data_IF_149271162436
#
_entry.id   IF_149271162436
#
_cell.length_a   1.000
_cell.length_b   1.000
_cell.length_c   1.000
_cell.angle_alpha   90.00
_cell.angle_beta   90.00
_cell.angle_gamma   90.00
#
_symmetry.space_group_name_H-M   'P 1'
#
loop_
_entity.id
_entity.type
_entity.pdbx_description
1 polymer ?
#
# COMPACT_ATOMS: atom_id res chain seq x y z
N UNK A 1 -9.66 10.62 -11.38
CA UNK A 1 -9.78 8.93 -11.12
C UNK A 1 -11.10 8.78 -10.89
N UNK A 2 -11.96 7.67 -10.58
CA UNK A 2 -13.04 7.20 -10.22
C UNK A 2 -13.23 5.59 -10.14
N UNK A 3 -13.35 4.53 -9.49
CA UNK A 3 -13.50 3.67 -8.58
C UNK A 3 -15.19 3.41 -8.95
N UNK A 4 -15.80 2.35 -9.49
CA UNK A 4 -17.22 2.42 -9.68
C UNK A 4 -17.65 1.01 -9.81
N UNK A 5 -18.61 -0.05 -9.07
CA UNK A 5 -19.01 -1.15 -8.70
C UNK A 5 -20.06 -1.39 -10.28
N UNK A 6 -19.81 -1.98 -11.06
CA UNK A 6 -20.79 -2.23 -12.48
C UNK A 6 -21.86 -3.22 -11.87
N UNK A 7 -23.17 -2.59 -11.48
CA UNK A 7 -24.30 -3.34 -10.73
C UNK A 7 -24.80 -4.64 -11.74
N UNK A 8 -25.04 -4.62 -12.45
CA UNK A 8 -25.17 -5.91 -13.58
C UNK A 8 -23.80 -6.89 -13.54
N UNK A 9 -22.72 -6.83 -13.91
CA UNK A 9 -21.21 -7.55 -12.71
C UNK A 9 -21.26 -8.05 -11.89
N UNK A 10 -21.71 -7.44 -10.85
CA UNK A 10 -21.92 -7.63 -9.72
C UNK A 10 -23.47 -8.90 -9.26
N UNK A 11 -24.74 -8.33 -9.48
CA UNK A 11 -25.67 -8.89 -9.40
C UNK A 11 -25.40 -10.83 -10.21
N UNK A 12 -24.93 -10.92 -11.50
CA UNK A 12 -23.96 -12.13 -12.16
C UNK A 12 -22.83 -12.83 -10.93
N UNK A 13 -22.04 -11.89 -10.54
CA UNK A 13 -20.77 -12.75 -9.65
C UNK A 13 -21.56 -13.21 -8.21
N UNK A 14 -22.88 -12.35 -7.67
CA UNK A 14 -23.61 -12.86 -6.51
C UNK A 14 -23.95 -14.38 -7.11
N UNK A 15 -24.64 -14.17 -8.01
CA UNK A 15 -25.72 -15.54 -8.31
C UNK A 15 -24.99 -16.46 -8.79
N UNK A 16 -23.59 -16.26 -9.26
CA UNK A 16 -22.72 -17.37 -9.77
C UNK A 16 -22.09 -17.86 -8.15
N UNK A 17 -21.90 -16.96 -7.06
CA UNK A 17 -21.22 -17.23 -6.02
C UNK A 17 -22.02 -18.64 -5.40
N UNK A 18 -21.15 -19.80 -4.99
CA UNK A 18 -21.38 -21.22 -4.50
C UNK A 18 -21.75 -20.86 -3.07
N UNK A 19 -21.16 -20.36 -2.57
CA UNK A 19 -21.20 -20.12 -0.93
C UNK A 19 -21.94 -18.95 0.11
N UNK A 20 -22.89 -18.39 -0.53
CA UNK A 20 -23.59 -17.23 -0.21
C UNK A 20 -23.98 -17.13 1.51
N UNK A 21 -24.10 -18.21 1.84
CA UNK A 21 -24.06 -18.44 3.33
C UNK A 21 -23.41 -17.98 4.38
N UNK A 22 -22.09 -17.83 3.87
CA UNK A 22 -20.74 -17.59 4.83
C UNK A 22 -20.83 -15.31 4.79
N UNK A 23 -21.36 -14.97 3.33
CA UNK A 23 -21.33 -13.77 3.04
C UNK A 23 -22.46 -13.18 3.91
N UNK A 24 -23.74 -13.56 3.88
CA UNK A 24 -24.50 -13.44 4.99
C UNK A 24 -24.94 -13.35 6.33
N UNK A 25 -23.67 -14.42 6.75
CA UNK A 25 -23.51 -14.46 8.26
C UNK A 25 -22.36 -12.88 8.57
N UNK A 26 -21.46 -12.97 7.52
CA UNK A 26 -20.44 -11.95 7.88
C UNK A 26 -20.81 -10.37 7.72
N UNK A 27 -22.24 -10.16 6.80
CA UNK A 27 -23.17 -9.12 7.12
C UNK A 27 -23.93 -8.97 8.39
N UNK A 28 -24.25 -10.11 8.72
CA UNK A 28 -25.40 -9.64 10.25
C UNK A 28 -24.41 -9.84 10.86
N UNK A 29 -23.11 -10.27 11.38
CA UNK A 29 -21.88 -9.51 12.11
C UNK A 29 -21.74 -8.38 12.15
N UNK A 30 -21.79 -7.82 10.66
CA UNK A 30 -21.42 -6.19 10.58
C UNK A 30 -22.83 -5.57 11.26
N UNK A 31 -24.16 -6.08 11.22
CA UNK A 31 -25.19 -5.51 11.39
C UNK A 31 -25.63 -5.61 13.03
N UNK A 32 -24.74 -6.77 13.62
CA UNK A 32 -25.69 -6.88 15.53
C UNK A 32 -24.38 -6.74 16.36
N UNK A 33 -23.15 -6.28 15.44
CA UNK A 33 -22.20 -5.73 16.38
C UNK A 33 -22.08 -4.44 16.68
N UNK A 34 -21.17 -4.73 18.11
CA UNK A 34 -21.30 -3.45 19.17
C UNK A 34 -20.51 -2.93 18.24
N UNK A 35 -20.75 -1.24 18.09
CA UNK A 35 -19.89 0.28 17.15
C UNK A 35 -18.47 0.22 17.07
N UNK A 36 -17.97 -0.82 18.28
CA UNK A 36 -16.91 -0.69 18.45
C UNK A 36 -15.83 -2.00 17.96
N UNK A 37 -16.89 -2.96 16.91
CA UNK A 37 -15.36 -3.88 16.37
C UNK A 37 -16.49 -3.97 15.00
N UNK A 38 -16.64 -2.50 14.28
CA UNK A 38 -17.33 -2.70 13.28
C UNK A 38 -15.82 -2.98 12.06
N UNK A 39 -14.81 -2.57 12.39
CA UNK A 39 -13.56 -2.48 11.85
C UNK A 39 -13.07 -3.75 11.13
N UNK A 40 -12.95 -4.72 12.53
CA UNK A 40 -12.54 -5.96 12.26
C UNK A 40 -13.69 -6.76 11.52
N UNK A 41 -14.71 -6.39 11.70
CA UNK A 41 -15.98 -7.31 10.82
C UNK A 41 -15.88 -6.97 9.20
N UNK A 42 -15.99 -5.29 9.41
CA UNK A 42 -15.72 -5.09 7.84
C UNK A 42 -14.37 -5.29 6.84
N UNK A 43 -13.42 -6.07 7.77
CA UNK A 43 -11.87 -6.39 7.35
C UNK A 43 -12.08 -7.89 6.90
N UNK A 44 -13.31 -8.47 7.75
CA UNK A 44 -13.36 -9.88 7.33
C UNK A 44 -14.35 -10.10 6.10
N UNK A 45 -15.13 -8.96 6.21
CA UNK A 45 -16.70 -9.04 5.33
C UNK A 45 -15.40 -8.86 3.64
N UNK A 46 -14.62 -7.57 3.69
CA UNK A 46 -13.87 -7.20 1.95
C UNK A 46 -12.98 -8.77 2.11
N UNK A 47 -12.38 -9.54 3.28
CA UNK A 47 -11.61 -10.47 2.81
C UNK A 47 -12.35 -11.90 1.90
N UNK A 48 -13.84 -11.92 2.50
CA UNK A 48 -14.36 -12.86 1.73
C UNK A 48 -14.92 -12.85 0.74
N UNK A 49 -15.12 -11.18 0.23
CA UNK A 49 -15.36 -10.43 -1.08
C UNK A 49 -14.59 -10.68 -2.00
N UNK A 50 -12.73 -9.94 -1.58
CA UNK A 50 -12.34 -10.05 -3.12
C UNK A 50 -11.07 -11.26 -2.98
N UNK A 51 -10.81 -12.04 -1.88
CA UNK A 51 -9.94 -12.86 -1.34
C UNK A 51 -10.34 -14.44 -1.81
N UNK A 52 -11.46 -14.66 -1.49
CA UNK A 52 -12.00 -15.85 -1.45
C UNK A 52 -12.65 -16.60 -2.91
N UNK A 53 -13.30 -14.97 -3.67
CA UNK A 53 -13.61 -15.30 -4.68
C UNK A 53 -12.81 -15.27 -6.20
N UNK A 54 -11.80 -15.18 -6.06
CA UNK A 54 -10.85 -14.93 -7.12
C UNK A 54 -10.73 -13.08 -7.89
N UNK A 55 -10.18 -12.92 -8.75
CA UNK A 55 -9.90 -11.56 -9.53
C UNK A 55 -11.60 -11.11 -9.91
N UNK A 56 -12.11 -9.91 -9.65
CA UNK A 56 -13.85 -9.56 -9.32
C UNK A 56 -13.73 -8.71 -10.62
N UNK A 57 -14.51 -8.65 -11.70
CA UNK A 57 -14.69 -8.65 -12.52
C UNK A 57 -15.79 -7.54 -12.88
N UNK A 58 -16.36 -7.07 -11.45
CA UNK A 58 -17.46 -5.66 -11.48
C UNK A 58 -17.52 -4.79 -11.24
N UNK A 59 -15.95 -4.45 -10.15
CA UNK A 59 -15.42 -3.43 -9.95
C UNK A 59 -14.73 -3.14 -11.14
N UNK A 60 -14.09 -1.74 -11.50
CA UNK A 60 -13.38 -0.75 -12.11
C UNK A 60 -12.86 0.73 -11.86
N UNK A 61 -11.90 1.17 -12.90
CA UNK A 61 -11.35 2.06 -12.56
C UNK A 61 -12.02 2.58 -13.69
N UNK A 62 -12.74 4.29 -13.62
CA UNK A 62 -12.64 4.75 -14.72
C UNK A 62 -12.04 6.17 -14.83
N UNK A 63 -11.53 6.89 -15.50
CA UNK A 63 -10.68 7.87 -15.93
C UNK A 63 -9.04 7.85 -16.17
N UNK A 64 -9.18 6.28 -16.41
CA UNK A 64 -7.29 5.90 -16.47
C UNK A 64 -7.18 6.63 -18.19
N UNK A 65 -5.73 6.56 -18.58
CA UNK A 65 -5.48 7.13 -19.65
C UNK A 65 -5.91 5.97 -21.02
N UNK A 66 -6.17 6.28 -21.91
CA UNK A 66 -6.51 5.19 -23.29
C UNK A 66 -5.39 4.91 -23.41
N UNK A 67 -5.97 3.33 -23.44
CA UNK A 67 -4.93 1.93 -23.71
C UNK A 67 -4.17 1.92 -22.00
N UNK A 68 -4.43 1.98 -21.20
CA UNK A 68 -4.46 1.72 -19.65
C UNK A 68 -5.53 1.57 -18.93
N UNK A 69 -5.51 -0.09 -18.52
CA UNK A 69 -6.56 -0.68 -17.63
C UNK A 69 -6.18 -1.63 -16.57
N UNK A 70 -7.06 -1.95 -15.68
CA UNK A 70 -7.20 -2.71 -14.65
C UNK A 70 -7.30 -3.99 -14.62
N UNK A 71 -6.23 -5.15 -13.96
CA UNK A 71 -6.37 -6.58 -14.39
C UNK A 71 -6.62 -6.82 -13.39
N UNK A 72 -6.53 -6.77 -11.93
CA UNK A 72 -6.88 -6.97 -10.70
C UNK A 72 -7.25 -5.77 -9.53
N UNK A 73 -8.39 -5.67 -9.05
CA UNK A 73 -8.55 -4.56 -8.02
C UNK A 73 -9.00 -5.34 -7.04
N UNK A 74 -8.56 -4.70 -5.72
CA UNK A 74 -9.23 -5.80 -4.67
C UNK A 74 -9.22 -4.34 -3.61
N UNK A 75 -9.95 -4.18 -3.25
CA UNK A 75 -10.86 -3.31 -1.57
C UNK A 75 -10.75 -4.57 -0.30
N UNK A 76 -9.87 -3.35 0.85
CA UNK A 76 -9.60 -4.14 1.93
C UNK A 76 -10.12 -3.38 3.00
N UNK A 77 -10.05 -3.35 4.42
CA UNK A 77 -10.55 -2.91 5.19
C UNK A 77 -9.46 -3.16 6.36
N UNK A 78 -8.65 -2.15 6.56
CA UNK A 78 -7.65 -2.60 7.91
C UNK A 78 -7.94 -1.58 9.25
N UNK A 79 -8.30 -2.72 10.39
CA UNK A 79 -8.45 -1.60 11.72
C UNK A 79 -7.49 -0.49 12.10
N UNK A 80 -7.70 0.95 11.99
CA UNK A 80 -6.44 1.42 12.06
C UNK A 80 -6.09 2.00 13.68
N UNK A 81 -5.26 1.99 14.57
CA UNK A 81 -4.87 2.64 15.51
C UNK A 81 -3.93 3.89 15.96
N UNK A 82 -4.74 4.74 16.42
CA UNK A 82 -3.53 6.09 17.08
C UNK A 82 -2.01 5.69 17.36
N UNK A 83 -1.48 6.61 17.50
CA UNK A 83 -0.21 6.75 18.35
C UNK A 83 -0.24 6.19 19.80
N UNK A 84 -1.11 6.18 20.40
CA UNK A 84 -0.97 5.24 21.45
C UNK A 84 -1.70 3.94 21.49
N UNK A 85 -1.91 3.52 20.28
CA UNK A 85 -2.63 1.93 20.10
C UNK A 85 -4.28 1.83 20.46
N UNK A 86 -4.67 3.07 20.04
CA UNK A 86 -6.10 2.79 20.49
C UNK A 86 -6.92 2.90 19.03
N UNK A 87 -8.05 1.88 19.27
CA UNK A 87 -8.50 1.63 17.72
C UNK A 87 -9.69 3.09 17.26
N UNK A 88 -8.63 4.04 16.37
CA UNK A 88 -8.81 4.96 16.20
C UNK A 88 -9.93 5.00 14.34
N UNK A 89 -10.14 4.06 14.12
CA UNK A 89 -11.43 4.22 12.76
C UNK A 89 -10.53 2.55 11.62
N UNK A 90 -10.89 3.08 10.54
CA UNK A 90 -11.16 1.84 9.33
C UNK A 90 -10.00 2.90 8.49
N UNK A 91 -8.86 2.17 7.67
CA UNK A 91 -8.20 2.27 6.46
C UNK A 91 -8.72 1.67 5.39
N UNK A 92 -9.88 2.21 4.44
CA UNK A 92 -10.09 1.55 3.15
C UNK A 92 -8.53 1.62 2.31
N UNK A 93 -8.06 0.30 1.91
CA UNK A 93 -7.22 0.24 1.17
C UNK A 93 -7.39 -0.27 -0.39
N UNK A 94 -7.92 0.26 -1.44
CA UNK A 94 -7.96 0.12 -2.92
C UNK A 94 -6.31 -0.45 -2.94
N UNK A 95 -6.58 -1.63 -3.93
CA UNK A 95 -5.09 -2.14 -4.60
C UNK A 95 -5.37 -2.60 -5.96
N UNK A 96 -4.82 -1.89 -7.09
CA UNK A 96 -4.95 -2.18 -8.33
C UNK A 96 -3.83 -2.45 -9.32
N UNK A 97 -3.61 -3.67 -9.88
CA UNK A 97 -2.69 -3.80 -11.06
C UNK A 97 -2.86 -3.15 -12.36
N UNK A 98 -2.58 -2.58 -12.99
CA UNK A 98 -2.68 -1.80 -14.24
C UNK A 98 -1.57 -2.77 -15.51
N UNK A 99 -2.52 -2.38 -16.33
CA UNK A 99 -1.59 -3.13 -17.51
C UNK A 99 -2.12 -1.97 -18.73
N UNK A 100 -0.79 -1.86 -19.38
CA UNK A 100 -0.97 -1.09 -20.64
C UNK A 100 -0.08 0.08 -20.59
N UNK A 101 0.48 0.55 -21.46
CA UNK A 101 0.89 1.92 -21.27
C UNK A 101 2.79 2.40 -21.55
N UNK A 102 3.20 1.12 -21.54
CA UNK A 102 4.72 0.76 -21.28
C UNK A 102 5.20 -0.38 -22.10
N UNK A 103 5.68 0.10 -23.07
CA UNK A 103 6.90 -1.01 -23.97
C UNK A 103 8.02 -1.74 -23.12
N UNK A 104 8.14 -1.73 -21.60
CA UNK A 104 8.81 -2.49 -21.16
C UNK A 104 8.25 -3.81 -20.18
N UNK A 105 6.87 -3.92 -20.47
CA UNK A 105 6.20 -4.93 -19.64
C UNK A 105 6.20 -4.52 -18.23
N UNK A 106 6.23 -3.64 -17.61
CA UNK A 106 5.55 -3.47 -16.58
C UNK A 106 4.56 -3.27 -15.93
N UNK A 107 4.11 -4.24 -15.22
CA UNK A 107 2.40 -3.47 -14.54
C UNK A 107 2.24 -2.75 -12.89
N UNK A 108 2.20 -1.81 -12.95
CA UNK A 108 2.33 -0.94 -12.49
C UNK A 108 1.34 -1.02 -11.13
N UNK A 109 1.37 -1.27 -9.94
CA UNK A 109 0.33 -1.27 -8.89
C UNK A 109 -0.16 0.14 -8.42
N UNK A 110 -1.57 0.31 -8.36
CA UNK A 110 -2.31 1.77 -7.90
C UNK A 110 -2.45 1.46 -6.38
N UNK A 111 -2.20 1.78 -5.35
CA UNK A 111 -2.54 2.30 -4.27
C UNK A 111 -3.19 2.90 -3.66
N UNK A 112 -4.51 3.16 -3.16
CA UNK A 112 -5.22 4.24 -2.47
C UNK A 112 -5.60 3.67 -0.84
N UNK A 113 -5.44 4.74 -0.29
CA UNK A 113 -5.75 4.02 1.22
C UNK A 113 -6.74 5.07 1.49
N UNK A 114 -7.44 5.46 2.62
CA UNK A 114 -8.61 6.48 3.13
C UNK A 114 -8.91 5.95 4.29
N UNK A 115 -8.50 6.96 5.12
CA UNK A 115 -8.95 6.41 6.21
C UNK A 115 -10.82 7.48 6.96
N UNK A 116 -10.74 6.02 7.73
CA UNK A 116 -12.57 6.43 8.51
C UNK A 116 -12.19 6.97 9.45
N UNK A 117 -12.62 7.56 10.39
CA UNK A 117 -13.26 7.56 11.87
C UNK A 117 -14.41 7.18 12.27
N UNK A 118 -15.67 7.39 11.26
CA UNK A 118 -16.67 6.54 11.88
C UNK A 118 -17.11 5.48 10.98
N UNK A 119 -16.35 4.02 10.94
CA UNK A 119 -16.32 2.57 10.59
C UNK A 119 -18.61 2.27 10.84
N UNK A 120 -18.61 2.92 11.47
CA UNK A 120 -20.45 2.86 11.87
C UNK A 120 -21.50 3.00 10.61
N UNK A 121 -20.73 3.72 9.66
CA UNK A 121 -21.05 3.75 8.33
C UNK A 121 -21.25 3.05 7.89
N UNK A 122 -20.58 1.77 7.72
CA UNK A 122 -20.60 0.79 6.89
C UNK A 122 -21.35 -0.20 7.49
N UNK A 123 -21.99 0.11 8.72
CA UNK A 123 -22.92 -1.13 8.91
C UNK A 123 -24.31 -0.66 8.51
N UNK A 124 -25.13 -1.85 7.76
CA UNK A 124 -26.48 -2.21 7.79
C UNK A 124 -27.41 -1.77 8.88
N UNK A 125 -28.26 -0.93 8.77
CA UNK A 125 -29.37 -1.23 9.92
C UNK A 125 -30.00 -2.20 10.14
N UNK A 126 -30.74 -3.09 8.64
CA UNK A 126 -31.32 -4.22 8.55
C UNK A 126 -31.17 -4.63 7.37
N UNK A 127 -31.58 -5.89 7.03
CA UNK A 127 -31.78 -6.29 5.66
C UNK A 127 -32.23 -7.43 5.30
N UNK A 128 -33.16 -7.52 4.08
CA UNK A 128 -33.70 -8.66 3.87
C UNK A 128 -32.47 -9.66 2.73
N UNK A 129 -32.62 -8.78 1.59
CA UNK A 129 -31.72 -9.37 1.31
C UNK A 129 -29.99 -8.96 0.98
N UNK A 130 -29.29 -9.86 1.19
CA UNK A 130 -27.60 -9.83 1.74
C UNK A 130 -27.25 -9.48 0.22
N UNK A 131 -27.30 -9.23 -1.19
CA UNK A 131 -26.76 -9.05 -2.38
C UNK A 131 -26.47 -7.48 -2.56
N UNK A 132 -28.08 -6.83 -1.78
CA UNK A 132 -28.38 -5.31 -2.00
C UNK A 132 -27.88 -4.80 -0.75
N UNK A 133 -27.61 -5.65 0.70
CA UNK A 133 -27.19 -4.80 1.83
C UNK A 133 -25.00 -4.81 1.70
N UNK A 134 -24.98 -6.35 0.98
CA UNK A 134 -23.84 -5.88 0.28
C UNK A 134 -22.93 -4.74 -0.70
N UNK A 135 -23.60 -4.58 -1.66
CA UNK A 135 -24.20 -3.28 -2.72
C UNK A 135 -23.97 -2.38 -2.10
N UNK A 136 -24.92 -2.16 -0.94
CA UNK A 136 -24.77 -1.10 -0.04
C UNK A 136 -23.34 -0.72 0.62
N UNK A 137 -22.49 -1.45 1.77
CA UNK A 137 -21.42 -1.72 1.98
C UNK A 137 -20.48 -0.94 1.02
N UNK A 138 -20.58 -1.51 0.08
CA UNK A 138 -19.33 -1.44 -1.25
C UNK A 138 -19.21 -0.19 -1.94
N UNK A 139 -20.47 0.03 -2.07
CA UNK A 139 -20.79 1.38 -2.28
C UNK A 139 -20.48 2.53 -1.41
N UNK A 140 -20.57 2.29 -0.26
CA UNK A 140 -20.42 3.43 1.38
C UNK A 140 -19.07 3.56 1.06
N UNK A 141 -18.01 1.78 0.77
CA UNK A 141 -16.28 2.23 1.11
C UNK A 141 -16.24 2.71 -0.76
N UNK A 142 -16.62 2.60 -1.77
CA UNK A 142 -15.99 3.00 -2.78
C UNK A 142 -16.34 5.05 -2.55
N UNK A 143 -17.45 5.22 -2.18
CA UNK A 143 -17.62 6.73 -2.21
C UNK A 143 -16.47 7.04 -1.27
N UNK A 144 -16.27 6.27 -0.01
CA UNK A 144 -14.62 6.99 0.57
C UNK A 144 -13.55 6.99 -0.19
N UNK A 145 -13.24 6.01 -0.83
CA UNK A 145 -12.10 5.99 -1.44
C UNK A 145 -12.09 7.08 -2.74
N UNK A 146 -13.02 7.93 -3.08
CA UNK A 146 -13.44 8.18 -4.66
C UNK A 146 -13.60 9.81 -3.76
N UNK A 147 -13.95 10.08 -2.52
CA UNK A 147 -14.26 11.06 -2.31
C UNK A 147 -12.16 11.61 -1.87
N UNK A 148 -11.75 10.43 -1.58
CA UNK A 148 -10.27 11.09 -1.32
C UNK A 148 -9.58 10.88 -2.33
N UNK A 149 -9.47 10.20 -3.43
CA UNK A 149 -8.84 10.64 -4.87
C UNK A 149 -8.81 12.06 -5.19
N UNK A 150 -10.65 12.43 -5.34
CA UNK A 150 -10.98 13.81 -5.73
C UNK A 150 -10.61 14.91 -4.74
N UNK A 151 -9.91 14.77 -3.59
CA UNK A 151 -9.53 15.61 -2.39
C UNK A 151 -8.44 16.22 -2.42
N UNK A 152 -7.26 14.84 -3.17
CA UNK A 152 -6.37 14.56 -3.31
C UNK A 152 -6.21 15.65 -4.80
N UNK A 153 -7.07 14.61 -5.56
CA UNK A 153 -6.52 15.83 -7.48
C UNK A 153 -6.88 17.13 -7.09
N UNK A 154 -8.09 17.45 -6.36
CA UNK A 154 -8.58 18.73 -5.98
C UNK A 154 -6.76 19.69 -5.53
N UNK A 155 -6.70 19.11 -4.25
CA UNK A 155 -5.29 19.59 -3.46
C UNK A 155 -3.98 19.72 -4.45
N UNK A 156 -3.72 18.86 -5.43
CA UNK A 156 -2.59 18.78 -6.31
C UNK A 156 -3.18 20.41 -7.19
N UNK A 157 -4.45 19.99 -7.49
CA UNK A 157 -4.36 21.15 -8.47
C UNK A 157 -4.27 22.45 -8.05
N UNK A 158 -5.17 22.63 -6.62
CA UNK A 158 -4.87 24.16 -5.98
C UNK A 158 -3.60 24.63 -5.81
N UNK A 159 -2.67 23.31 -5.33
CA UNK A 159 -1.20 23.50 -4.64
C UNK A 159 -0.22 24.17 -6.31
N UNK A 160 -0.57 23.75 -7.62
CA UNK A 160 -0.06 23.88 -8.68
C UNK A 160 -0.01 25.19 -9.37
N UNK A 161 -1.66 25.92 -8.85
CA UNK A 161 -2.50 27.77 -8.87
C UNK A 161 -1.14 28.23 -8.10
N UNK A 162 -1.33 28.02 -7.25
CA UNK A 162 -0.68 28.74 -5.98
C UNK A 162 0.82 29.41 -5.88
N UNK A 163 1.45 27.83 -6.63
CA UNK A 163 3.27 28.25 -6.68
C UNK A 163 3.88 28.46 -7.99
N UNK A 164 4.62 29.47 -8.34
CA UNK A 164 5.29 29.85 -9.35
C UNK A 164 6.18 28.54 -10.26
N UNK A 165 6.14 27.59 -9.14
CA UNK A 165 7.51 26.45 -9.17
C UNK A 165 6.66 25.58 -10.32
N UNK A 166 5.02 25.54 -10.16
CA UNK A 166 4.70 24.52 -11.36
C UNK A 166 3.71 25.05 -12.59
N UNK A 167 4.37 26.31 -12.96
CA UNK A 167 3.72 27.52 -14.00
C UNK A 167 3.94 26.61 -15.61
N UNK A 168 5.08 26.18 -15.29
CA UNK A 168 5.65 25.20 -16.72
C UNK A 168 5.24 23.85 -17.37
N UNK A 169 5.14 23.48 -16.92
CA UNK A 169 4.85 21.94 -16.95
C UNK A 169 3.40 21.66 -18.42
N UNK A 170 3.61 21.05 -19.74
CA UNK A 170 2.39 20.85 -20.28
C UNK A 170 1.28 19.90 -19.72
N UNK A 171 0.21 19.70 -20.02
CA UNK A 171 -1.09 18.85 -19.58
C UNK A 171 -0.58 17.47 -19.66
N UNK A 172 0.18 17.12 -18.75
CA UNK A 172 0.25 15.41 -18.20
C UNK A 172 -0.41 14.70 -17.09
N UNK A 173 -0.24 13.63 -16.93
CA UNK A 173 -0.91 12.73 -15.99
C UNK A 173 -1.87 13.43 -14.81
N UNK A 174 -2.85 13.12 -14.01
CA UNK A 174 -3.41 13.79 -12.86
C UNK A 174 -2.83 13.48 -11.77
N UNK A 175 -1.75 12.30 -11.92
CA UNK A 175 -0.39 12.70 -10.61
C UNK A 175 0.74 11.99 -12.04
N UNK A 176 2.10 12.62 -11.29
CA UNK A 176 3.60 12.71 -12.03
C UNK A 176 4.02 12.58 -11.04
N UNK A 177 4.54 11.14 -10.70
CA UNK A 177 5.83 10.68 -9.90
C UNK A 177 6.96 11.45 -10.06
N UNK A 178 7.11 12.69 -10.14
CA UNK A 178 8.57 13.31 -10.19
C UNK A 178 9.17 12.69 -9.30
N UNK A 179 10.12 12.58 -9.29
CA UNK A 179 11.08 12.56 -7.71
C UNK A 179 12.02 13.96 -8.73
N UNK A 180 12.24 14.76 -7.41
CA UNK A 180 12.69 16.01 -7.58
C UNK A 180 14.49 15.64 -8.00
N UNK A 181 15.42 16.20 -8.75
CA UNK A 181 16.40 16.03 -10.13
C UNK A 181 17.19 15.28 -9.23
N UNK A 182 17.19 15.77 -7.41
CA UNK A 182 18.89 15.63 -6.55
C UNK A 182 18.19 15.01 -5.47
N UNK A 183 17.21 13.77 -5.34
CA UNK A 183 16.87 13.31 -4.12
C UNK A 183 18.17 12.24 -3.57
N UNK A 184 18.30 12.48 -2.45
CA UNK A 184 19.35 11.91 -1.28
C UNK A 184 19.08 10.27 -1.47
N UNK A 185 20.14 8.85 -2.47
CA UNK A 185 19.56 8.10 -2.17
C UNK A 185 19.60 7.07 -0.85
N UNK A 186 18.91 5.88 -0.63
CA UNK A 186 19.05 5.42 0.57
C UNK A 186 20.18 4.68 0.85
N UNK A 187 20.95 4.47 1.96
CA UNK A 187 22.46 4.35 2.23
C UNK A 187 23.16 3.76 3.51
N UNK A 188 23.53 2.89 3.86
CA UNK A 188 24.03 2.44 5.28
C UNK A 188 25.06 3.25 5.93
N UNK A 189 25.13 3.82 7.00
CA UNK A 189 26.01 4.88 7.35
C UNK A 189 26.98 3.74 8.00
N UNK A 190 27.63 3.18 7.68
CA UNK A 190 28.47 2.10 8.44
C UNK A 190 28.88 2.80 9.61
N UNK A 191 29.35 4.09 9.87
CA UNK A 191 30.00 4.16 11.24
C UNK A 191 28.80 4.15 12.30
N UNK A 192 27.88 4.73 12.01
CA UNK A 192 26.58 4.61 12.58
C UNK A 192 25.74 2.79 12.86
N UNK A 193 26.22 2.22 11.97
CA UNK A 193 25.69 0.69 11.79
C UNK A 193 26.96 -0.35 12.74
N UNK A 194 27.78 0.03 13.08
CA UNK A 194 28.86 -0.76 13.36
C UNK A 194 28.79 0.05 15.29
N UNK A 195 28.46 1.23 15.73
CA UNK A 195 28.06 1.57 16.56
C UNK A 195 26.60 0.60 17.30
N UNK A 196 25.53 0.91 16.28
CA UNK A 196 24.27 -0.23 16.46
C UNK A 196 24.66 -1.51 16.65
N UNK A 197 25.13 -1.98 16.11
CA UNK A 197 25.54 -3.75 15.97
C UNK A 197 25.92 -3.92 17.42
N UNK A 198 27.50 -3.06 17.77
CA UNK A 198 28.39 -3.06 19.34
C UNK A 198 27.00 -2.96 20.34
N UNK A 199 25.83 -2.12 20.15
CA UNK A 199 25.13 -1.43 21.45
C UNK A 199 23.97 -2.69 21.39
N UNK A 200 23.78 -3.58 20.15
CA UNK A 200 22.76 -4.34 20.39
C UNK A 200 23.22 -6.02 20.87
N UNK A 201 24.37 -5.91 20.41
CA UNK A 201 25.84 -6.96 20.83
C UNK A 201 24.98 -9.07 20.64
N UNK A 202 24.73 -9.49 21.68
CA UNK A 202 24.25 -10.64 21.08
C UNK A 202 22.59 -11.14 20.84
N UNK A 203 21.70 -9.40 21.37
CA UNK A 203 20.38 -9.38 20.84
C UNK A 203 20.16 -9.19 19.48
N UNK A 204 21.20 -9.09 18.60
CA UNK A 204 21.17 -8.76 17.13
C UNK A 204 21.05 -9.91 16.14
N UNK A 205 20.95 -11.53 17.43
CA UNK A 205 21.10 -12.53 16.68
C UNK A 205 19.25 -13.22 16.43
N UNK A 206 19.03 -12.32 17.42
CA UNK A 206 17.45 -12.39 17.95
C UNK A 206 16.71 -11.73 17.13
N UNK A 207 17.25 -10.44 16.34
CA UNK A 207 16.20 -9.36 15.48
C UNK A 207 16.65 -9.86 14.15
N UNK A 208 17.96 -10.55 13.94
CA UNK A 208 18.20 -10.99 12.03
C UNK A 208 16.94 -12.17 11.57
N UNK A 209 16.43 -11.87 10.73
CA UNK A 209 15.53 -12.61 9.94
C UNK A 209 16.18 -14.09 10.22
N UNK A 210 15.19 -15.20 10.14
CA UNK A 210 16.06 -16.73 10.53
C UNK A 210 14.68 -17.40 9.93
N UNK A 211 14.35 -18.43 8.83
CA UNK A 211 13.70 -19.63 8.25
C UNK A 211 13.11 -20.08 9.82
N UNK A 212 13.27 -20.53 11.43
CA UNK A 212 12.55 -20.88 12.08
C UNK A 212 11.74 -20.12 12.63
N UNK A 213 12.00 -18.72 12.49
CA UNK A 213 11.26 -17.48 13.24
C UNK A 213 9.50 -17.76 12.92
N UNK A 214 8.58 -17.81 13.61
CA UNK A 214 7.39 -17.99 13.56
C UNK A 214 6.69 -16.91 12.21
N UNK A 215 7.11 -15.63 12.01
CA UNK A 215 7.14 -14.41 11.37
C UNK A 215 8.80 -13.51 10.94
N UNK A 216 9.16 -14.18 9.73
CA UNK A 216 10.81 -14.02 9.40
C UNK A 216 10.71 -12.57 8.73
N UNK A 217 9.32 -12.57 8.26
CA UNK A 217 9.20 -10.90 7.40
C UNK A 217 8.85 -9.70 8.23
N UNK A 218 7.97 -10.15 9.37
CA UNK A 218 7.95 -8.70 10.64
C UNK A 218 9.50 -8.83 10.79
N UNK A 219 10.46 -10.08 11.35
CA UNK A 219 11.76 -9.68 12.04
C UNK A 219 12.42 -8.28 10.74
N UNK A 220 12.16 -8.83 9.43
CA UNK A 220 13.02 -7.44 8.61
C UNK A 220 12.64 -6.30 8.96
N UNK A 221 11.20 -6.01 8.99
CA UNK A 221 10.15 -4.85 9.03
C UNK A 221 10.92 -4.14 9.91
N UNK A 222 10.87 -4.83 11.07
CA UNK A 222 11.50 -4.26 12.44
C UNK A 222 13.13 -4.26 12.96
N UNK A 223 13.83 -4.72 11.81
CA UNK A 223 14.65 -4.65 11.59
C UNK A 223 15.50 -3.35 10.82
N UNK A 224 14.78 -2.95 10.14
CA UNK A 224 14.73 -1.98 8.91
C UNK A 224 14.03 -0.89 9.50
N UNK A 225 13.29 -0.90 10.25
CA UNK A 225 12.45 0.23 11.27
C UNK A 225 13.88 0.91 12.32
N UNK A 226 14.18 -0.19 13.11
CA UNK A 226 15.31 0.18 14.32
C UNK A 226 16.48 0.87 13.69
N UNK A 227 16.95 0.22 12.40
CA UNK A 227 18.06 1.01 11.69
C UNK A 227 17.85 2.05 11.28
N UNK A 228 16.61 2.11 10.93
CA UNK A 228 15.80 3.83 10.26
C UNK A 228 15.71 4.85 11.72
N UNK A 229 15.30 4.44 12.81
CA UNK A 229 14.97 4.96 14.11
C UNK A 229 17.30 5.53 14.68
N UNK A 230 17.65 4.43 14.44
CA UNK A 230 19.11 4.31 14.92
C UNK A 230 19.81 5.24 13.48
N UNK A 231 19.50 5.77 12.85
CA UNK A 231 20.17 6.64 11.82
C UNK A 231 21.23 5.72 10.96
N UNK A 232 21.13 4.05 11.33
CA UNK A 232 21.74 3.57 10.50
C UNK A 232 21.52 3.03 9.22
N UNK A 233 20.22 3.25 8.73
CA UNK A 233 20.00 3.63 7.06
C UNK A 233 19.46 5.23 7.01
N UNK A 234 20.07 5.89 6.16
CA UNK A 234 20.38 7.12 5.91
C UNK A 234 19.66 7.23 4.44
N UNK A 235 19.04 8.50 4.95
CA UNK A 235 17.77 8.93 3.31
C UNK A 235 17.66 10.21 3.31
N UNK A 236 16.97 10.40 1.74
CA UNK A 236 16.88 12.39 2.19
C UNK A 236 15.56 12.74 3.03
N UNK A 237 16.25 13.59 3.87
CA UNK A 237 14.73 13.62 4.63
C UNK A 237 13.43 14.45 4.08
N UNK A 238 13.01 14.18 2.79
CA UNK A 238 12.28 14.89 1.94
C UNK A 238 10.96 13.13 1.57
N UNK A 239 11.89 11.71 2.40
CA UNK A 239 11.06 10.76 1.93
C UNK A 239 11.65 9.95 3.34
N UNK A 240 10.38 9.12 3.48
CA UNK A 240 10.54 8.05 4.18
C UNK A 240 9.98 6.44 3.78
N UNK A 241 10.71 5.37 4.51
CA UNK A 241 10.86 4.19 4.08
C UNK A 241 10.24 3.32 4.92
N UNK A 242 9.67 2.44 4.17
CA UNK A 242 8.40 1.35 5.03
C UNK A 242 8.90 0.10 4.35
N UNK A 243 9.03 -0.81 5.10
CA UNK A 243 8.94 -2.58 4.86
C UNK A 243 7.77 -2.78 4.91
N UNK A 244 6.48 -3.29 3.79
CA UNK A 244 5.57 -3.88 4.29
C UNK A 244 5.83 -5.90 4.32
N UNK A 245 6.18 -6.46 5.62
CA UNK A 245 6.22 -7.58 5.66
C UNK A 245 5.09 -8.42 5.16
N UNK A 246 5.37 -9.47 4.46
CA UNK A 246 4.14 -10.51 4.29
C UNK A 246 4.95 -12.20 4.47
N UNK A 247 4.15 -12.74 5.33
CA UNK A 247 4.63 -14.05 6.20
C UNK A 247 3.33 -15.21 6.01
N UNK A 248 3.37 -15.33 4.35
CA UNK A 248 2.59 -16.37 3.78
C UNK A 248 3.22 -17.92 4.20
N UNK A 249 2.10 -19.12 4.38
CA UNK A 249 2.56 -20.89 4.39
C UNK A 249 3.34 -21.08 3.97
N UNK A 250 3.57 -20.48 2.78
CA UNK A 250 5.08 -21.21 1.79
C UNK A 250 5.79 -20.33 1.31
N UNK A 251 6.18 -19.28 1.70
CA UNK A 251 6.63 -18.23 1.76
C UNK A 251 7.04 -16.93 2.37
N UNK A 252 8.02 -16.18 2.70
CA UNK A 252 8.16 -15.16 3.77
C UNK A 252 8.33 -14.16 2.57
N UNK A 253 8.33 -13.08 2.66
CA UNK A 253 8.56 -12.17 1.48
C UNK A 253 8.17 -10.26 2.20
N UNK A 254 8.26 -9.86 1.09
CA UNK A 254 8.90 -7.78 1.77
C UNK A 254 8.49 -7.06 0.33
N UNK A 255 7.73 -6.19 0.56
CA UNK A 255 7.97 -5.02 -0.05
C UNK A 255 8.18 -3.69 0.47
N UNK A 256 9.01 -2.70 -0.56
CA UNK A 256 9.56 -1.91 0.00
C UNK A 256 7.98 -0.55 -0.68
N UNK A 257 8.24 0.38 0.38
CA UNK A 257 7.32 1.63 -0.02
C UNK A 257 8.18 3.13 0.59
N UNK A 258 8.03 3.65 -0.17
CA UNK A 258 8.76 4.95 -0.18
C UNK A 258 7.68 6.01 -0.04
N UNK A 259 7.43 6.91 0.91
CA UNK A 259 6.32 7.68 1.19
C UNK A 259 7.17 9.41 1.15
N UNK A 260 6.46 10.55 0.88
CA UNK A 260 6.81 11.84 1.02
C UNK A 260 6.72 12.21 1.87
N UNK A 261 7.65 12.72 2.62
CA UNK A 261 7.51 13.62 4.05
C UNK A 261 6.63 14.69 4.01
N UNK A 262 7.75 15.62 2.96
CA UNK A 262 6.97 16.74 2.80
C UNK A 262 5.75 16.72 1.96
N UNK A 263 4.61 17.09 2.42
CA UNK A 263 2.94 17.68 1.77
C UNK A 263 2.17 16.76 2.10
N UNK A 264 0.98 17.18 1.99
CA UNK A 264 -0.02 17.15 2.59
C UNK A 264 -0.80 15.30 1.96
N UNK A 265 0.12 14.89 1.21
CA UNK A 265 -0.38 13.39 0.80
C UNK A 265 0.81 12.64 1.08
N UNK A 266 0.64 12.45 2.52
CA UNK A 266 1.11 11.26 3.33
C UNK A 266 1.09 9.95 3.13
N UNK A 267 -0.33 9.87 2.68
CA UNK A 267 -0.96 8.45 1.89
C UNK A 267 -0.35 7.63 0.77
N UNK A 268 0.42 8.12 0.41
CA UNK A 268 0.93 8.06 -1.36
C UNK A 268 2.19 7.21 -0.91
N UNK A 269 2.28 6.04 -1.30
CA UNK A 269 3.31 5.74 -1.18
C UNK A 269 3.91 5.31 -2.55
N UNK A 270 5.47 5.05 -3.02
CA UNK A 270 5.70 4.20 -4.28
C UNK A 270 6.00 2.58 -3.67
N UNK A 271 5.02 1.66 -4.20
CA UNK A 271 5.59 0.53 -3.60
C UNK A 271 6.68 -0.26 -4.82
N UNK A 272 7.58 -1.21 -4.22
CA UNK A 272 8.28 -1.72 -5.25
C UNK A 272 7.80 -3.60 -5.32
N UNK A 273 8.18 -3.54 -6.18
CA UNK A 273 7.90 -5.24 -6.48
C UNK A 273 7.75 -6.19 -5.13
N UNK A 274 6.85 -7.08 -4.94
CA UNK A 274 7.34 -8.35 -3.46
C UNK A 274 8.37 -8.58 -4.01
N UNK A 275 9.61 -9.22 -2.58
CA UNK A 275 11.21 -9.77 -3.08
C UNK A 275 10.79 -10.98 -1.69
N UNK A 276 11.21 -12.32 -2.23
CA UNK A 276 10.99 -13.17 -1.12
C UNK A 276 12.28 -13.01 -0.57
N UNK A 277 12.11 -13.83 0.92
CA UNK A 277 13.29 -13.16 1.74
C UNK A 277 14.15 -14.37 1.14
N UNK A 278 15.37 -14.15 1.39
CA UNK A 278 16.56 -14.88 1.21
C UNK A 278 17.29 -15.10 2.54
N UNK A 279 17.71 -16.19 2.44
CA UNK A 279 18.46 -16.43 4.21
C UNK A 279 20.05 -16.53 3.33
N UNK A 280 20.61 -15.78 4.38
CA UNK A 280 21.53 -16.03 4.75
C UNK A 280 22.12 -17.56 5.06
N UNK A 281 23.75 -18.25 4.74
CA UNK A 281 23.75 -19.29 4.61
C UNK A 281 24.24 -19.70 6.59
N UNK A 282 24.03 -20.36 7.18
CA UNK A 282 24.24 -21.10 8.35
C UNK A 282 25.27 -20.42 9.39
N UNK A 283 26.49 -20.25 8.46
CA UNK A 283 27.80 -19.76 8.94
C UNK A 283 28.08 -18.27 8.86
N UNK A 284 27.00 -17.62 8.30
CA UNK A 284 27.21 -16.04 8.37
C UNK A 284 26.98 -15.35 10.15
N UNK A 285 27.63 -14.20 10.20
CA UNK A 285 27.34 -13.32 11.35
C UNK A 285 26.25 -12.79 11.19
N UNK A 286 25.57 -12.49 12.55
CA UNK A 286 24.46 -11.67 12.76
C UNK A 286 25.00 -10.57 12.18
N UNK A 287 25.90 -9.99 12.40
CA UNK A 287 26.14 -8.33 11.68
C UNK A 287 26.44 -8.29 10.23
N UNK A 288 26.73 -9.66 9.30
CA UNK A 288 27.00 -9.67 8.10
C UNK A 288 25.25 -9.95 7.44
N UNK A 289 24.63 -10.69 7.92
CA UNK A 289 23.44 -10.65 7.71
C UNK A 289 22.22 -9.45 7.80
N UNK A 290 22.23 -9.30 8.94
CA UNK A 290 21.65 -7.70 9.04
C UNK A 290 22.24 -6.67 7.87
N UNK A 291 23.35 -6.57 7.46
CA UNK A 291 23.92 -5.54 6.76
C UNK A 291 23.40 -6.09 5.21
N UNK A 292 22.94 -7.70 5.19
CA UNK A 292 23.07 -7.69 3.71
C UNK A 292 21.35 -7.65 3.61
N UNK A 293 20.87 -8.07 4.20
CA UNK A 293 19.04 -7.50 4.52
C UNK A 293 19.03 -6.04 4.51
N UNK A 294 19.48 -5.02 5.33
CA UNK A 294 19.77 -3.66 5.18
C UNK A 294 20.05 -3.01 3.67
N UNK A 295 20.67 -4.29 3.68
CA UNK A 295 21.39 -3.32 1.98
C UNK A 295 20.87 -3.85 0.20
N UNK A 296 19.90 -5.09 0.79
CA UNK A 296 19.11 -5.19 0.00
C UNK A 296 17.50 -4.56 -0.58
N UNK A 297 17.45 -3.89 1.00
CA UNK A 297 16.39 -3.63 1.13
C UNK A 297 16.73 -1.51 0.51
N UNK A 298 17.61 -1.27 1.05
CA UNK A 298 18.13 0.19 0.21
C UNK A 298 18.61 0.24 -1.23
N UNK A 299 18.93 -1.14 -2.03
CA UNK A 299 18.71 -1.45 -3.13
C UNK A 299 17.45 -1.19 -4.28
N UNK A 300 16.53 -1.96 -3.49
CA UNK A 300 15.05 -2.57 -3.84
C UNK A 300 14.40 -0.51 -3.42
N UNK A 301 14.66 -0.14 -2.71
CA UNK A 301 14.53 1.53 -2.90
C UNK A 301 14.69 2.35 -3.63
N UNK A 302 15.93 1.73 -3.47
CA UNK A 302 16.89 2.86 -5.03
C UNK A 302 16.48 3.13 -6.30
N UNK A 303 15.98 1.65 -6.45
CA UNK A 303 15.76 0.89 -8.08
C UNK A 303 14.57 1.87 -8.01
N UNK A 304 13.36 1.85 -6.81
CA UNK A 304 12.22 2.40 -7.45
C UNK A 304 12.17 4.04 -7.11
N UNK A 305 13.38 4.22 -6.99
CA UNK A 305 13.16 6.18 -6.88
C UNK A 305 14.39 6.40 -7.86
N UNK A 306 15.12 5.53 -8.87
CA UNK A 306 15.22 5.46 -9.90
C UNK A 306 14.74 5.71 -10.83
N UNK A 307 13.48 4.47 -11.04
CA UNK A 307 12.33 4.69 -11.85
C UNK A 307 11.94 5.86 -12.11
N UNK A 308 10.83 6.36 -10.54
CA UNK A 308 10.64 7.88 -10.54
C UNK A 308 11.29 8.80 -11.08
N UNK A 309 12.82 8.86 -11.17
CA UNK A 309 13.57 9.82 -11.36
C UNK A 309 13.59 9.88 -13.48
N UNK A 310 13.57 8.51 -13.89
CA UNK A 310 13.69 8.43 -15.52
C UNK A 310 12.31 8.90 -16.06
N UNK A 311 11.18 8.76 -15.60
CA UNK A 311 9.56 8.89 -15.61
C UNK A 311 9.60 10.39 -15.70
N UNK A 312 10.72 11.45 -14.70
CA UNK A 312 10.58 12.58 -15.27
C UNK A 312 11.30 13.46 -16.35
N UNK A 313 12.71 12.65 -16.77
CA UNK A 313 13.81 12.80 -17.09
C UNK A 313 12.95 12.80 -19.60
N UNK A 314 12.16 11.81 -19.03
CA UNK A 314 11.35 11.39 -20.26
C UNK A 314 10.31 12.10 -21.04
N UNK A 315 10.37 13.66 -20.60
CA UNK A 315 9.02 14.76 -20.28
C UNK A 315 10.23 15.89 -20.74
N UNK A 316 11.37 15.49 -21.27
CA UNK A 316 12.23 17.16 -21.62
C UNK A 316 11.35 17.37 -23.13
N UNK A 317 11.15 18.81 -23.09
CA UNK A 317 10.49 19.23 -24.52
C UNK A 317 11.41 19.29 -25.25
N UNK A 318 11.39 18.58 -26.94
CA UNK A 318 12.40 18.44 -27.82
C UNK A 318 12.56 20.30 -28.07
N UNK A 319 13.44 20.99 -28.44
CA UNK A 319 13.41 22.20 -28.14
C UNK A 319 12.91 22.74 -29.55
N UNK A 320 12.03 24.17 -29.99
CA UNK A 320 11.86 24.46 -31.04
C UNK A 320 12.90 24.81 -31.67
#
# INVERSE_FOLDING_TARGET
MRIVREPEGFARWWQELGDRANLAEALNCLTEISPTEVEHALHRLLLEVFQAAGPIKWLRIEGLRRGVGASYIVLDADPAYDCDGVLDGVDLVLTAILYGGDPAGSCPALRVSAHEDHPSRFTPRAFDEPATALADVLDAAIVVINQHVSEQDRFITEAREVSPLFQEQPVGPAFAVAAAESLGMFDIDIVAFDRWVSDKGEELEFDVPDRDQQHPAAALSNLVREALEAGVVTADWRVELTVCDDDEWECSGYSVVIRNRGGEQRELGLTGRWNELRWPDDATLAREAAHEYLQDVCCEANALLRVAALTSSAHTPIPS
#
